data_IF_558111673394
#
_entry.id   IF_558111673394
#
_cell.length_a   1.000
_cell.length_b   1.000
_cell.length_c   1.000
_cell.angle_alpha   90.00
_cell.angle_beta   90.00
_cell.angle_gamma   90.00
#
_symmetry.space_group_name_H-M   'P 1'
#
loop_
_entity.id
_entity.type
_entity.pdbx_description
1 polymer ?
#
# COMPACT_ATOMS: atom_id res chain seq x y z
N UNK A 1 -42.04 -37.24 -1.85
CA UNK A 1 -41.17 -36.48 -3.35
C UNK A 1 -41.46 -34.58 -2.62
N UNK A 2 -42.48 -34.30 -2.11
CA UNK A 2 -43.15 -33.00 -1.55
C UNK A 2 -41.88 -32.38 -0.69
N UNK A 3 -41.12 -33.11 0.26
CA UNK A 3 -40.63 -32.56 0.81
C UNK A 3 -39.20 -31.99 -0.26
N UNK A 4 -38.33 -32.88 -1.13
CA UNK A 4 -37.52 -32.31 -1.71
C UNK A 4 -38.16 -31.35 -2.30
N UNK A 5 -38.99 -31.13 -3.02
CA UNK A 5 -39.63 -30.21 -3.88
C UNK A 5 -39.26 -28.41 -2.70
N UNK A 6 -39.50 -28.76 -1.93
CA UNK A 6 -39.77 -27.55 -0.78
C UNK A 6 -38.41 -27.09 -0.66
N UNK A 7 -37.44 -28.36 -0.39
CA UNK A 7 -35.85 -27.77 -0.67
C UNK A 7 -35.42 -27.44 -1.48
N UNK A 8 -35.32 -27.81 -2.65
CA UNK A 8 -35.19 -27.18 -4.08
C UNK A 8 -35.86 -26.12 -4.41
N UNK A 9 -36.94 -25.81 -4.03
CA UNK A 9 -37.59 -24.19 -3.96
C UNK A 9 -37.14 -23.53 -3.64
N UNK A 10 -36.80 -23.56 -2.28
CA UNK A 10 -36.42 -22.79 -1.03
C UNK A 10 -34.54 -22.39 -1.23
N UNK A 11 -34.13 -23.86 -1.92
CA UNK A 11 -32.45 -23.35 -2.46
C UNK A 11 -32.40 -22.28 -3.49
N UNK A 12 -33.44 -22.65 -4.46
CA UNK A 12 -33.57 -21.56 -5.87
C UNK A 12 -33.94 -20.32 -5.12
N UNK A 13 -34.89 -20.04 -4.46
CA UNK A 13 -35.02 -18.78 -4.06
C UNK A 13 -34.29 -17.80 -2.95
N UNK A 14 -33.37 -18.69 -2.25
CA UNK A 14 -32.38 -18.42 -1.90
C UNK A 14 -31.36 -17.67 -2.49
N UNK A 15 -30.55 -18.60 -3.40
CA UNK A 15 -30.16 -18.57 -4.82
C UNK A 15 -30.46 -16.65 -4.80
N UNK A 16 -31.46 -17.25 -5.83
CA UNK A 16 -31.68 -15.96 -6.28
C UNK A 16 -31.81 -14.21 -5.67
N UNK A 17 -32.38 -14.25 -4.56
CA UNK A 17 -32.44 -13.64 -3.57
C UNK A 17 -30.93 -13.38 -3.20
N UNK A 18 -29.72 -14.25 -2.92
CA UNK A 18 -28.67 -13.99 -2.71
C UNK A 18 -27.57 -13.23 -3.97
N UNK A 19 -28.23 -13.96 -5.31
CA UNK A 19 -27.73 -13.11 -6.09
C UNK A 19 -28.48 -11.85 -6.57
N UNK A 20 -29.49 -11.48 -6.59
CA UNK A 20 -30.28 -10.46 -6.36
C UNK A 20 -29.67 -9.40 -5.57
N UNK A 21 -29.35 -9.15 -4.26
CA UNK A 21 -28.75 -8.54 -3.03
C UNK A 21 -27.32 -8.28 -3.30
N UNK A 22 -26.33 -8.65 -3.51
CA UNK A 22 -25.37 -9.18 -4.37
C UNK A 22 -24.79 -8.02 -5.03
N UNK A 23 -26.13 -8.01 -6.61
CA UNK A 23 -26.29 -7.75 -7.30
C UNK A 23 -26.81 -5.83 -7.42
N UNK A 24 -27.64 -5.68 -6.22
CA UNK A 24 -27.90 -4.33 -5.72
C UNK A 24 -27.22 -3.81 -4.65
N UNK A 25 -26.19 -4.60 -4.01
CA UNK A 25 -25.17 -4.23 -2.90
C UNK A 25 -24.38 -3.34 -3.45
N UNK A 26 -23.76 -4.06 -4.40
CA UNK A 26 -22.41 -3.59 -4.97
C UNK A 26 -22.47 -1.98 -5.75
N UNK A 27 -23.75 -1.55 -6.68
CA UNK A 27 -24.13 -0.43 -7.00
C UNK A 27 -23.98 0.77 -5.89
N UNK A 28 -24.66 0.03 -4.54
CA UNK A 28 -25.04 0.81 -3.69
C UNK A 28 -23.63 1.13 -2.96
N UNK A 29 -22.61 0.22 -2.28
CA UNK A 29 -21.66 0.93 -2.21
C UNK A 29 -20.45 1.55 -2.97
N UNK A 30 -20.42 0.97 -4.14
CA UNK A 30 -19.79 1.81 -5.14
C UNK A 30 -20.50 2.87 -5.06
N UNK A 31 -21.38 3.28 -4.99
CA UNK A 31 -21.74 5.00 -5.09
C UNK A 31 -21.29 5.79 -3.92
N UNK A 32 -21.76 5.19 -2.41
CA UNK A 32 -20.96 5.62 -2.00
C UNK A 32 -19.62 5.51 -1.91
N UNK A 33 -18.70 4.83 -2.42
CA UNK A 33 -17.55 5.23 -2.95
C UNK A 33 -17.00 6.53 -3.44
N UNK A 34 -17.61 6.27 -4.55
CA UNK A 34 -17.62 7.75 -5.35
C UNK A 34 -18.67 8.69 -4.76
N UNK A 35 -18.96 8.91 -3.77
CA UNK A 35 -19.67 10.06 -2.71
C UNK A 35 -18.45 10.42 -2.33
N UNK A 36 -18.00 9.40 -0.92
CA UNK A 36 -16.81 9.73 -0.84
C UNK A 36 -16.32 10.55 -1.26
N UNK A 37 -15.42 9.91 -2.39
CA UNK A 37 -14.21 10.61 -3.50
C UNK A 37 -14.57 12.23 -3.85
N UNK A 38 -15.89 12.12 -4.15
CA UNK A 38 -16.83 13.60 -4.73
C UNK A 38 -16.83 14.40 -3.60
N UNK A 39 -16.39 14.17 -2.37
CA UNK A 39 -17.19 15.24 -1.18
C UNK A 39 -15.12 15.51 -0.88
N UNK A 40 -14.44 14.29 -0.95
CA UNK A 40 -12.66 14.77 -0.61
C UNK A 40 -12.35 16.11 -1.54
N UNK A 41 -12.45 15.72 -2.70
CA UNK A 41 -12.69 16.48 -4.21
C UNK A 41 -12.94 18.05 -3.59
N UNK A 42 -14.04 17.99 -3.39
CA UNK A 42 -15.08 19.18 -2.47
C UNK A 42 -14.01 20.58 -1.98
N UNK A 43 -13.98 19.32 -0.73
CA UNK A 43 -12.89 19.87 0.41
C UNK A 43 -11.57 20.24 0.31
N UNK A 44 -10.82 19.38 -0.41
CA UNK A 44 -9.85 19.65 -1.10
C UNK A 44 -9.48 21.39 -2.10
N UNK A 45 -10.55 21.35 -3.14
CA UNK A 45 -11.08 22.54 -3.43
C UNK A 45 -11.35 23.83 -2.92
N UNK A 46 -12.11 23.90 -1.68
CA UNK A 46 -12.41 24.82 -0.88
C UNK A 46 -10.87 24.81 -0.13
N UNK A 47 -10.28 24.59 0.45
CA UNK A 47 -9.38 24.45 1.03
C UNK A 47 -8.10 25.37 -0.16
N UNK A 48 -8.00 24.95 -1.44
CA UNK A 48 -6.89 25.49 -2.37
C UNK A 48 -8.33 26.94 -2.38
N UNK A 49 -9.00 26.91 -2.84
CA UNK A 49 -9.84 28.17 -2.86
C UNK A 49 -9.71 29.27 -1.46
N UNK A 50 -9.54 28.59 -0.68
CA UNK A 50 -8.97 29.81 0.68
C UNK A 50 -7.52 29.98 1.15
N UNK A 51 -6.55 29.15 0.32
CA UNK A 51 -4.80 28.97 0.46
C UNK A 51 -5.14 30.35 -1.16
N UNK A 52 -6.06 30.20 -2.01
CA UNK A 52 -5.53 30.48 -3.50
C UNK A 52 -6.07 31.79 -3.62
N UNK A 53 -7.28 32.45 -2.97
CA UNK A 53 -7.78 33.85 -2.43
C UNK A 53 -6.90 34.64 -2.57
N UNK A 54 -6.08 34.65 -1.47
CA UNK A 54 -4.89 35.71 -1.46
C UNK A 54 -4.38 35.87 -2.71
N UNK A 55 -4.34 34.61 -3.83
CA UNK A 55 -3.49 35.18 -5.08
C UNK A 55 -4.01 35.58 -6.44
N UNK A 56 -5.60 35.11 -6.40
CA UNK A 56 -6.33 35.76 -7.29
C UNK A 56 -8.14 34.71 -6.95
N UNK A 57 -9.17 35.72 -7.21
CA UNK A 57 -9.97 35.54 -6.52
C UNK A 57 -11.23 34.97 -7.84
N UNK A 58 -11.12 34.10 -8.51
CA UNK A 58 -11.76 33.59 -9.41
C UNK A 58 -11.84 32.27 -10.30
N UNK A 59 -10.31 31.61 -9.85
CA UNK A 59 -9.60 30.17 -10.72
C UNK A 59 -11.36 29.51 -10.59
N UNK A 60 -11.86 29.17 -11.73
CA UNK A 60 -12.95 27.85 -11.75
C UNK A 60 -11.92 26.85 -11.63
N UNK A 61 -11.71 26.49 -10.35
CA UNK A 61 -10.74 24.88 -10.61
C UNK A 61 -11.47 23.38 -10.77
N UNK A 62 -11.55 23.07 -11.83
CA UNK A 62 -11.87 21.78 -12.28
C UNK A 62 -11.53 20.42 -11.21
N UNK A 63 -11.61 19.47 -11.65
CA UNK A 63 -11.80 18.39 -11.06
C UNK A 63 -9.70 17.80 -11.47
N UNK A 64 -9.39 17.75 -12.12
CA UNK A 64 -8.08 18.14 -12.58
C UNK A 64 -7.47 19.19 -11.80
N UNK A 65 -7.48 19.92 -12.58
CA UNK A 65 -7.02 21.38 -11.16
C UNK A 65 -6.61 21.31 -9.91
N UNK A 66 -7.70 20.82 -9.22
CA UNK A 66 -7.81 20.49 -7.84
C UNK A 66 -6.90 19.44 -7.63
N UNK A 67 -6.53 18.61 -8.51
CA UNK A 67 -5.44 17.21 -8.24
C UNK A 67 -4.19 17.62 -8.31
N UNK A 68 -4.11 18.86 -9.28
CA UNK A 68 -2.73 18.76 -9.79
C UNK A 68 -2.11 19.57 -8.30
N UNK A 69 -3.09 20.79 -8.57
CA UNK A 69 -2.64 21.38 -7.66
C UNK A 69 -2.61 21.12 -6.03
N UNK A 70 -3.63 20.22 -5.60
CA UNK A 70 -3.03 19.37 -4.24
C UNK A 70 -1.63 18.87 -4.42
N UNK A 71 -1.72 18.47 -5.77
CA UNK A 71 -0.17 17.58 -5.56
C UNK A 71 1.07 18.22 -5.57
N UNK A 72 0.85 19.74 -6.48
CA UNK A 72 1.85 20.67 -6.35
C UNK A 72 2.31 21.19 -5.17
N UNK A 73 1.23 21.46 -4.18
CA UNK A 73 1.28 22.12 -3.11
C UNK A 73 2.13 21.26 -2.32
N UNK A 74 1.20 19.84 -2.02
CA UNK A 74 2.03 18.89 -1.15
C UNK A 74 3.70 18.90 -1.03
N UNK A 75 4.09 18.59 -2.49
CA UNK A 75 5.14 18.54 -2.91
C UNK A 75 6.01 19.88 -2.33
N UNK A 76 5.71 20.78 -2.47
CA UNK A 76 6.07 21.86 -2.17
C UNK A 76 6.16 22.51 -0.50
N UNK A 77 4.94 22.07 0.33
CA UNK A 77 4.96 21.50 1.79
C UNK A 77 5.79 20.52 2.49
N UNK A 78 6.04 19.68 1.36
CA UNK A 78 7.12 18.50 1.66
C UNK A 78 9.14 18.94 1.95
N UNK A 79 9.09 20.15 1.09
CA UNK A 79 10.40 20.57 0.82
C UNK A 79 10.43 21.31 1.76
N UNK A 80 9.14 22.18 2.24
CA UNK A 80 9.58 23.17 3.10
C UNK A 80 9.61 22.68 4.70
N UNK A 81 8.83 22.02 5.21
CA UNK A 81 8.96 21.52 6.82
C UNK A 81 9.65 20.83 6.64
N UNK A 82 10.94 21.13 7.46
CA UNK A 82 12.04 19.88 8.02
C UNK A 82 11.42 19.73 9.33
N UNK A 83 10.64 20.19 9.91
CA UNK A 83 10.07 19.50 11.38
C UNK A 83 9.36 18.36 11.31
N UNK A 84 8.79 17.55 10.15
CA UNK A 84 8.44 16.13 10.29
C UNK A 84 9.65 15.44 10.31
N UNK A 85 10.15 14.57 11.20
CA UNK A 85 11.40 13.70 11.19
C UNK A 85 10.75 12.77 9.97
N UNK A 86 11.60 13.40 9.01
CA UNK A 86 12.12 12.46 8.12
C UNK A 86 13.09 11.67 8.68
N UNK A 87 12.57 10.60 9.47
CA UNK A 87 13.65 9.69 9.63
C UNK A 87 13.77 8.99 8.45
N UNK A 88 15.21 9.29 7.85
CA UNK A 88 15.62 8.74 6.75
C UNK A 88 15.80 7.47 7.56
N UNK A 89 15.04 6.73 6.38
CA UNK A 89 15.44 5.45 6.55
C UNK A 89 16.16 4.88 6.55
N UNK A 90 17.78 5.30 5.86
CA UNK A 90 18.98 5.32 5.69
C UNK A 90 19.33 5.48 7.52
N UNK A 91 19.12 6.64 7.97
CA UNK A 91 19.67 6.97 9.37
C UNK A 91 18.95 5.79 10.38
N UNK A 92 17.46 5.76 10.09
CA UNK A 92 17.42 4.74 10.93
C UNK A 92 18.00 3.49 11.40
N UNK A 93 17.90 2.63 9.69
CA UNK A 93 18.36 1.61 9.91
C UNK A 93 20.46 1.50 10.20
N UNK A 94 20.73 2.55 9.79
CA UNK A 94 22.45 2.91 10.30
C UNK A 94 22.32 2.86 11.70
N UNK A 95 21.52 3.12 12.52
CA UNK A 95 21.68 3.50 14.22
C UNK A 95 20.95 1.61 14.82
N UNK A 96 20.01 1.61 14.11
CA UNK A 96 19.73 0.40 14.40
C UNK A 96 21.21 -0.82 13.90
N UNK A 97 21.57 -0.80 13.09
CA UNK A 97 22.64 -1.72 12.62
C UNK A 97 23.89 -1.59 13.40
N UNK A 98 24.17 -0.44 13.82
CA UNK A 98 25.04 0.15 14.64
C UNK A 98 24.87 -0.11 16.13
N UNK A 99 23.69 0.04 16.79
CA UNK A 99 23.34 -0.82 18.11
C UNK A 99 23.65 -2.40 18.40
N UNK A 100 22.90 -3.03 17.20
CA UNK A 100 22.99 -3.99 17.17
C UNK A 100 24.69 -4.60 16.89
N UNK A 101 25.79 -4.14 15.87
CA UNK A 101 26.50 -4.71 16.06
C UNK A 101 27.64 -3.99 17.89
N UNK A 102 27.35 -3.15 18.05
CA UNK A 102 28.01 -2.86 19.49
C UNK A 102 27.39 -3.82 20.59
N UNK A 103 25.90 -4.35 20.28
CA UNK A 103 25.72 -5.18 21.77
C UNK A 103 26.53 -6.37 21.17
N UNK A 104 26.37 -6.90 19.77
CA UNK A 104 27.28 -8.45 19.73
C UNK A 104 28.88 -8.11 19.90
N UNK A 105 29.38 -7.13 19.82
CA UNK A 105 30.43 -6.95 20.40
C UNK A 105 31.15 -6.89 22.15
N UNK A 106 30.04 -6.90 22.79
CA UNK A 106 30.11 -6.82 23.34
C UNK A 106 30.23 -8.63 24.11
N UNK A 107 28.91 -9.26 23.87
CA UNK A 107 28.39 -10.43 23.88
C UNK A 107 28.85 -11.53 23.25
N UNK A 108 29.49 -11.92 21.80
CA UNK A 108 30.05 -12.37 20.40
C UNK A 108 30.65 -11.61 19.49
N UNK A 109 31.62 -11.13 19.95
CA UNK A 109 32.55 -10.15 18.49
C UNK A 109 32.71 -11.37 17.73
N UNK A 110 32.88 -12.37 17.24
CA UNK A 110 32.92 -13.13 16.28
C UNK A 110 31.82 -13.36 15.74
N UNK A 111 30.73 -12.88 16.40
CA UNK A 111 29.35 -13.80 15.39
C UNK A 111 28.90 -11.29 14.98
N UNK A 112 29.39 -10.82 15.39
CA UNK A 112 29.47 -9.75 14.87
C UNK A 112 30.02 -9.06 13.89
N UNK A 113 31.37 -10.01 13.78
CA UNK A 113 32.19 -9.36 12.65
C UNK A 113 31.32 -10.10 11.46
N UNK A 114 30.82 -11.37 11.23
CA UNK A 114 30.07 -12.03 10.45
C UNK A 114 29.14 -11.25 9.95
N UNK A 115 28.05 -10.64 10.82
CA UNK A 115 26.65 -9.90 10.52
C UNK A 115 27.09 -8.83 9.97
N UNK A 116 28.10 -8.10 9.95
CA UNK A 116 28.60 -6.98 9.22
C UNK A 116 28.94 -7.59 8.01
N UNK A 117 29.89 -8.32 7.83
CA UNK A 117 30.48 -9.04 6.66
C UNK A 117 28.56 -9.31 5.33
N UNK A 118 27.95 -10.00 6.27
CA UNK A 118 26.50 -9.85 5.08
C UNK A 118 26.11 -8.66 4.79
N UNK A 119 25.80 -8.04 5.76
CA UNK A 119 25.19 -6.62 5.31
C UNK A 119 26.41 -5.79 4.44
N UNK A 120 27.19 -5.65 4.73
CA UNK A 120 27.92 -5.23 3.42
C UNK A 120 28.44 -5.77 2.48
N UNK A 121 28.08 -7.11 2.09
CA UNK A 121 28.11 -8.25 0.81
C UNK A 121 26.97 -7.76 0.44
N UNK A 122 25.80 -7.31 0.82
CA UNK A 122 24.59 -7.09 0.25
C UNK A 122 24.30 -5.53 -0.56
N UNK A 123 24.93 -5.11 0.31
CA UNK A 123 25.17 -3.80 -0.74
C UNK A 123 25.88 -3.67 -2.11
N UNK A 124 27.33 -4.54 -2.03
CA UNK A 124 27.73 -4.94 -3.57
C UNK A 124 27.03 -5.53 -4.47
N UNK A 125 25.71 -6.16 -4.36
CA UNK A 125 25.21 -6.75 -5.30
C UNK A 125 23.94 -5.91 -5.39
N UNK A 126 23.64 -4.42 -5.30
CA UNK A 126 22.73 -3.71 -5.98
C UNK A 126 22.95 -3.13 -6.98
N UNK A 127 24.47 -3.39 -7.53
CA UNK A 127 25.06 -2.78 -8.95
C UNK A 127 24.08 -3.15 -10.17
N UNK A 128 23.88 -4.66 -9.69
CA UNK A 128 23.39 -5.57 -10.98
C UNK A 128 21.99 -6.42 -10.77
N UNK A 129 21.08 -5.77 -11.29
CA UNK A 129 19.72 -6.67 -11.17
C UNK A 129 19.15 -8.10 -10.12
N UNK A 130 18.01 -7.56 -9.45
CA UNK A 130 17.92 -8.77 -9.11
C UNK A 130 17.70 -8.59 -7.42
N UNK A 131 16.58 -9.07 -6.67
CA UNK A 131 16.56 -9.24 -4.99
C UNK A 131 17.11 -10.56 -4.82
N UNK A 132 18.04 -10.68 -3.94
CA UNK A 132 18.21 -11.65 -3.29
C UNK A 132 17.39 -12.08 -2.12
N UNK A 133 16.63 -13.49 -2.57
CA UNK A 133 15.97 -14.86 -1.81
C UNK A 133 17.08 -14.72 -0.75
N UNK A 134 16.72 -14.48 0.46
CA UNK A 134 16.85 -15.23 1.90
C UNK A 134 17.47 -16.88 1.74
N UNK A 135 18.57 -17.50 1.99
CA UNK A 135 17.96 -18.81 2.65
C UNK A 135 17.69 -19.17 3.57
N UNK A 136 16.14 -19.90 4.01
CA UNK A 136 15.77 -20.38 4.85
C UNK A 136 16.09 -21.84 4.46
N UNK A 137 16.78 -22.54 5.65
CA UNK A 137 17.21 -23.75 5.63
C UNK A 137 16.32 -24.20 6.87
N UNK A 138 15.22 -25.30 6.04
CA UNK A 138 14.50 -26.07 6.58
C UNK A 138 14.87 -27.61 6.48
N UNK A 139 14.57 -28.49 7.14
CA UNK A 139 15.06 -29.90 7.09
C UNK A 139 13.70 -30.51 6.20
N UNK A 140 13.88 -31.51 5.02
CA UNK A 140 13.36 -32.02 4.71
C UNK A 140 11.80 -33.05 4.73
N UNK A 141 10.75 -32.90 4.11
CA UNK A 141 9.59 -33.54 4.22
C UNK A 141 8.53 -32.69 3.12
N UNK A 142 8.37 -33.33 2.00
CA UNK A 142 6.92 -33.52 1.22
C UNK A 142 6.27 -32.54 0.69
N UNK A 143 6.55 -32.58 -0.53
CA UNK A 143 5.21 -32.29 -2.01
C UNK A 143 4.17 -31.24 -1.37
N UNK A 144 3.83 -30.25 -1.71
CA UNK A 144 2.74 -29.62 -2.31
C UNK A 144 2.95 -28.43 -3.09
N UNK A 145 2.85 -28.58 -4.70
CA UNK A 145 2.85 -27.31 -5.53
C UNK A 145 2.16 -26.43 -5.42
N UNK A 146 2.85 -25.47 -5.26
CA UNK A 146 2.19 -23.62 -5.40
C UNK A 146 2.52 -23.04 -6.69
N UNK A 147 1.53 -22.52 -7.31
CA UNK A 147 1.62 -21.72 -8.58
C UNK A 147 2.40 -20.29 -8.34
N UNK A 148 2.83 -20.12 -9.20
CA UNK A 148 4.29 -18.66 -9.34
C UNK A 148 3.37 -17.53 -9.02
N UNK A 149 3.48 -16.61 -8.30
CA UNK A 149 3.02 -15.19 -8.19
C UNK A 149 3.99 -14.13 -9.05
N UNK A 150 3.19 -13.70 -10.18
CA UNK A 150 4.05 -12.33 -10.98
C UNK A 150 3.75 -11.09 -9.72
N UNK A 151 4.90 -10.71 -10.46
CA UNK A 151 5.73 -9.49 -9.78
C UNK A 151 4.64 -8.45 -9.85
N UNK A 152 5.12 -6.99 -8.95
CA UNK A 152 4.11 -6.39 -8.52
C UNK A 152 4.77 -4.66 -9.63
N UNK A 153 4.70 -5.14 -10.96
CA UNK A 153 5.21 -3.88 -11.69
C UNK A 153 3.91 -3.36 -12.73
N UNK A 154 3.45 -2.57 -12.29
CA UNK A 154 1.62 -1.75 -12.46
C UNK A 154 1.17 -3.16 -11.51
N UNK A 155 0.59 -2.13 -10.43
CA UNK A 155 -0.80 -2.23 -9.95
C UNK A 155 -1.67 -1.54 -11.09
N UNK A 156 -2.41 -2.20 -12.32
CA UNK A 156 -3.36 -1.79 -13.51
C UNK A 156 -4.54 -1.63 -12.55
N UNK A 157 -4.77 -0.52 -12.55
CA UNK A 157 -5.97 0.10 -12.00
C UNK A 157 -7.08 -1.39 -12.14
N UNK A 158 -8.10 -1.95 -11.69
CA UNK A 158 -8.85 -2.67 -11.84
C UNK A 158 -10.43 -2.18 -11.77
N UNK A 159 -10.80 -1.67 -13.00
CA UNK A 159 -12.23 -0.91 -12.91
C UNK A 159 -12.78 -1.80 -11.47
N UNK A 160 -13.61 -1.59 -10.66
CA UNK A 160 -14.65 -2.56 -10.14
C UNK A 160 -16.22 -2.65 -10.56
#
# INVERSE_FOLDING_TARGET
MFFLVIVVLNAQITKRFFFFFLKLRKPVVEKMRRDRINNSIEQLKTILEKVLQKNEPSCKLDKADVLEMTVSFLKQQLRRDPVAPRVDYNEGYSRCLQETLHFMSLCAPQKGARLLNHFQGDKNAVTGSGFPASPVTAPAGQTFTKPVVPSPERAVWRPW
#
